data_IF_768682357589
#
_entry.id   IF_768682357589
#
_cell.length_a   1.000
_cell.length_b   1.000
_cell.length_c   1.000
_cell.angle_alpha   90.00
_cell.angle_beta   90.00
_cell.angle_gamma   90.00
#
_symmetry.space_group_name_H-M   'P 1'
#
loop_
_entity.id
_entity.type
_entity.pdbx_description
1 polymer ?
#
# COMPACT_ATOMS: atom_id res chain seq x y z
N UNK A 1 19.69 -84.95 10.00
CA UNK A 1 19.82 -84.60 8.08
C UNK A 1 19.48 -83.52 8.60
N UNK A 2 20.37 -82.20 8.71
CA UNK A 2 20.72 -80.48 8.58
C UNK A 2 19.04 -79.83 8.45
N UNK A 3 18.69 -79.07 9.50
CA UNK A 3 17.56 -78.30 8.95
C UNK A 3 18.01 -76.62 9.01
N UNK A 4 18.15 -76.44 7.85
CA UNK A 4 17.99 -74.80 7.60
C UNK A 4 17.49 -74.10 7.94
N UNK A 5 17.57 -72.73 8.59
CA UNK A 5 16.91 -71.66 9.32
C UNK A 5 17.15 -70.65 8.48
N UNK A 6 16.23 -70.39 7.61
CA UNK A 6 16.30 -69.08 6.86
C UNK A 6 16.14 -67.71 7.77
N UNK A 7 16.93 -66.84 7.96
CA UNK A 7 16.27 -65.85 8.73
C UNK A 7 16.15 -64.56 7.32
N UNK A 8 14.48 -64.15 7.45
CA UNK A 8 14.24 -63.38 6.43
C UNK A 8 14.53 -61.81 7.23
N UNK A 9 15.30 -60.88 6.72
CA UNK A 9 15.29 -59.27 7.03
C UNK A 9 13.95 -58.78 6.38
N UNK A 10 13.15 -57.98 7.47
CA UNK A 10 12.04 -57.26 7.20
C UNK A 10 12.60 -55.61 7.17
N UNK A 11 12.63 -55.07 6.09
CA UNK A 11 13.12 -53.46 6.19
C UNK A 11 11.60 -53.03 6.01
N UNK A 12 11.24 -52.43 7.37
CA UNK A 12 10.29 -51.07 6.44
C UNK A 12 10.74 -49.75 6.55
N UNK A 13 10.26 -49.50 5.23
CA UNK A 13 9.89 -48.17 4.20
C UNK A 13 9.16 -47.33 4.94
N UNK A 14 9.24 -46.62 6.20
CA UNK A 14 8.61 -45.21 6.36
C UNK A 14 8.27 -44.36 5.10
N UNK A 15 7.59 -44.60 4.67
CA UNK A 15 7.18 -43.51 3.66
C UNK A 15 6.62 -42.17 4.36
N UNK A 16 7.48 -41.45 4.82
CA UNK A 16 6.77 -40.14 5.11
C UNK A 16 6.33 -38.83 4.15
N UNK A 17 4.79 -39.39 3.89
CA UNK A 17 3.79 -38.07 3.03
C UNK A 17 4.07 -36.93 3.11
N UNK A 18 5.20 -36.37 2.72
CA UNK A 18 5.20 -34.48 3.19
C UNK A 18 4.18 -34.29 1.67
N UNK A 19 3.34 -33.75 2.57
CA UNK A 19 2.08 -32.99 1.57
C UNK A 19 2.99 -31.81 0.98
N UNK A 20 2.84 -31.76 0.03
CA UNK A 20 3.43 -30.64 -0.77
C UNK A 20 2.42 -29.85 -1.12
N UNK A 21 2.54 -28.65 -0.34
CA UNK A 21 1.38 -27.90 -0.75
C UNK A 21 1.35 -27.36 -2.44
N UNK A 22 0.15 -27.39 -3.00
CA UNK A 22 0.74 -27.14 -4.66
C UNK A 22 0.72 -25.22 -4.50
N UNK A 23 1.85 -24.90 -5.08
CA UNK A 23 1.98 -23.96 -4.75
C UNK A 23 1.85 -22.66 -6.11
N UNK A 24 0.93 -23.81 -7.03
CA UNK A 24 -0.26 -23.12 -8.01
C UNK A 24 -1.08 -22.51 -7.11
N UNK A 25 -2.01 -22.46 -5.92
CA UNK A 25 -2.81 -22.24 -5.20
C UNK A 25 -2.19 -20.49 -4.71
N UNK A 26 -0.86 -19.80 -4.88
CA UNK A 26 -0.61 -18.63 -4.16
C UNK A 26 -0.75 -18.02 -5.35
N UNK A 27 -1.55 -16.36 -5.38
CA UNK A 27 -1.40 -15.55 -6.24
C UNK A 27 0.09 -15.00 -6.12
N UNK A 28 1.01 -14.82 -7.14
CA UNK A 28 2.28 -14.22 -7.01
C UNK A 28 2.15 -12.51 -7.09
N UNK A 29 2.44 -11.62 -6.65
CA UNK A 29 2.56 -10.35 -6.35
C UNK A 29 4.09 -9.69 -6.81
N UNK A 30 4.10 -9.03 -7.37
CA UNK A 30 5.52 -7.76 -8.07
C UNK A 30 5.27 -6.58 -7.42
N UNK A 31 5.94 -5.96 -6.16
CA UNK A 31 6.14 -4.79 -6.33
C UNK A 31 7.26 -3.71 -7.09
N UNK A 32 6.79 -3.00 -7.68
CA UNK A 32 8.15 -2.36 -8.46
C UNK A 32 9.19 -1.57 -7.42
N UNK A 33 10.12 -1.90 -6.98
CA UNK A 33 11.38 -0.87 -6.26
C UNK A 33 12.65 -0.54 -7.06
N UNK A 34 12.35 0.45 -8.29
CA UNK A 34 13.04 0.71 -9.11
C UNK A 34 13.29 2.39 -8.55
N UNK A 35 13.98 2.98 -9.28
CA UNK A 35 13.76 4.64 -9.18
C UNK A 35 13.29 5.38 -9.39
N UNK A 36 12.28 6.12 -8.19
CA UNK A 36 11.22 7.28 -8.95
C UNK A 36 10.58 6.33 -7.59
N UNK A 37 10.01 5.03 -7.25
CA UNK A 37 9.57 4.51 -6.07
C UNK A 37 9.91 5.14 -5.05
N UNK A 38 9.11 5.74 -4.10
CA UNK A 38 9.04 6.22 -3.05
C UNK A 38 9.26 4.93 -1.74
N UNK A 39 10.24 4.84 -1.49
CA UNK A 39 10.47 4.22 -0.59
C UNK A 39 9.77 3.50 0.38
N UNK A 40 9.36 4.36 1.14
CA UNK A 40 7.88 4.40 2.21
C UNK A 40 6.30 3.51 1.37
N UNK A 41 6.03 4.21 0.05
CA UNK A 41 5.04 3.14 -0.69
C UNK A 41 5.02 1.95 -0.77
N UNK A 42 6.71 1.70 -1.00
CA UNK A 42 7.32 0.12 -1.40
C UNK A 42 6.55 -0.71 -0.29
N UNK A 43 7.16 -0.04 0.81
CA UNK A 43 7.13 -1.07 2.35
C UNK A 43 6.20 -0.96 2.64
N UNK A 44 5.07 -0.19 2.48
CA UNK A 44 3.39 0.18 2.94
C UNK A 44 2.63 -0.82 1.92
N UNK A 45 3.10 -1.05 0.30
CA UNK A 45 2.51 -1.51 -0.44
C UNK A 45 2.70 -3.34 -0.29
N UNK A 46 3.81 -3.70 0.17
CA UNK A 46 4.51 -5.11 0.49
C UNK A 46 3.79 -5.69 1.56
N UNK A 47 3.72 -4.82 2.90
CA UNK A 47 2.64 -5.03 3.93
C UNK A 47 1.39 -5.00 3.74
N UNK A 48 0.55 -4.64 2.77
CA UNK A 48 -0.91 -4.07 2.50
C UNK A 48 -1.41 -5.50 1.55
N UNK A 49 -0.24 -6.33 0.90
CA UNK A 49 0.12 -7.79 0.09
C UNK A 49 -0.53 -8.58 1.04
N UNK A 50 0.39 -8.99 2.46
CA UNK A 50 0.88 -9.35 3.22
C UNK A 50 -0.61 -9.60 3.92
N UNK A 51 -1.63 -8.91 4.20
CA UNK A 51 -2.64 -9.17 4.65
C UNK A 51 -3.62 -10.37 4.44
N UNK A 52 -3.59 -10.63 2.83
CA UNK A 52 -4.42 -11.69 2.13
C UNK A 52 -2.98 -12.59 2.07
N UNK A 53 -3.53 -13.88 2.92
CA UNK A 53 -2.57 -14.71 3.13
C UNK A 53 -2.41 -15.52 2.19
N UNK A 54 -3.24 -15.73 1.61
CA UNK A 54 -3.02 -16.64 -0.12
C UNK A 54 -2.31 -15.74 -1.35
N UNK A 55 -1.75 -14.54 -0.94
CA UNK A 55 -0.95 -13.39 -1.73
C UNK A 55 0.55 -14.06 -1.49
N UNK A 56 1.73 -14.22 -2.16
CA UNK A 56 3.33 -14.07 -2.18
C UNK A 56 3.58 -12.97 -2.78
N UNK A 57 4.58 -11.84 -2.03
CA UNK A 57 4.82 -10.62 -2.25
C UNK A 57 6.12 -10.74 -2.26
N UNK A 58 6.90 -10.05 -3.61
CA UNK A 58 8.27 -9.43 -3.75
C UNK A 58 8.56 -8.65 -4.01
N UNK A 59 9.30 -7.93 -4.24
CA UNK A 59 10.23 -6.56 -4.55
C UNK A 59 10.73 -6.78 -5.81
N UNK A 60 10.67 -6.24 -6.81
CA UNK A 60 11.46 -6.61 -8.43
C UNK A 60 11.81 -5.18 -8.41
N UNK A 61 12.92 -5.15 -9.62
CA UNK A 61 13.25 -3.99 -9.46
C UNK A 61 13.30 -4.31 -11.44
N UNK A 62 14.06 -3.40 -12.21
CA UNK A 62 14.42 -2.96 -13.78
C UNK A 62 14.91 -4.19 -14.02
N UNK A 63 15.86 -4.04 -13.21
CA UNK A 63 17.11 -5.36 -13.75
C UNK A 63 16.06 -6.95 -13.65
N UNK A 64 15.11 -7.38 -12.45
CA UNK A 64 14.69 -8.28 -12.94
C UNK A 64 13.73 -8.39 -13.96
N UNK A 65 12.91 -7.23 -14.18
CA UNK A 65 12.21 -7.13 -15.32
C UNK A 65 12.82 -7.86 -16.34
N UNK A 66 14.14 -7.39 -16.67
CA UNK A 66 15.00 -7.63 -18.23
C UNK A 66 15.49 -9.06 -17.59
N UNK A 67 15.54 -9.46 -16.67
CA UNK A 67 15.60 -10.98 -16.19
C UNK A 67 14.82 -12.14 -16.31
N UNK A 68 13.76 -11.60 -16.85
CA UNK A 68 12.13 -12.50 -17.10
C UNK A 68 11.16 -12.95 -15.88
N UNK A 69 11.72 -11.96 -14.47
CA UNK A 69 10.57 -12.00 -13.77
C UNK A 69 9.51 -12.14 -13.47
N UNK A 70 8.97 -11.88 -14.41
CA UNK A 70 7.73 -11.50 -14.71
C UNK A 70 6.97 -12.98 -15.01
N UNK A 71 7.31 -14.10 -15.84
CA UNK A 71 7.02 -15.05 -15.62
C UNK A 71 6.79 -15.89 -14.43
N UNK A 72 7.18 -15.52 -13.42
CA UNK A 72 6.94 -16.38 -12.19
C UNK A 72 5.41 -15.57 -11.56
N UNK A 73 5.51 -14.29 -11.99
CA UNK A 73 4.40 -13.39 -11.34
C UNK A 73 2.55 -13.34 -11.80
N UNK A 74 2.05 -13.27 -11.30
CA UNK A 74 0.25 -13.39 -11.75
C UNK A 74 -0.06 -11.91 -11.81
N UNK A 75 0.58 -10.85 -10.87
CA UNK A 75 0.12 -9.34 -10.66
C UNK A 75 1.32 -8.36 -10.60
N UNK A 76 1.69 -7.64 -11.01
CA UNK A 76 2.53 -6.55 -10.73
C UNK A 76 1.51 -5.22 -10.08
N UNK A 77 2.52 -4.28 -8.92
CA UNK A 77 2.00 -3.18 -8.89
C UNK A 77 3.39 -2.23 -8.92
N UNK A 78 2.67 -1.05 -8.97
CA UNK A 78 3.41 -0.17 -9.25
C UNK A 78 2.85 1.19 -8.61
N UNK A 79 3.86 1.03 -7.08
CA UNK A 79 3.93 2.17 -5.67
C UNK A 79 3.76 3.27 -5.70
N UNK A 80 3.15 4.38 -5.41
CA UNK A 80 3.46 5.30 -5.57
C UNK A 80 4.56 6.14 -5.27
N UNK A 81 5.33 7.50 -5.52
CA UNK A 81 6.62 8.02 -5.93
C UNK A 81 6.83 8.90 -7.41
N UNK A 82 7.64 9.21 -8.01
CA UNK A 82 7.47 10.12 -9.39
C UNK A 82 7.40 8.97 -10.68
N UNK A 83 6.11 9.27 -11.29
CA UNK A 83 5.76 8.53 -12.00
C UNK A 83 6.81 8.74 -13.65
N UNK A 84 7.09 10.10 -14.03
CA UNK A 84 7.77 10.16 -14.81
C UNK A 84 9.43 9.14 -14.62
N UNK A 85 9.68 9.41 -13.25
CA UNK A 85 10.70 8.80 -13.06
C UNK A 85 10.84 7.25 -12.97
N UNK A 86 9.72 6.83 -12.24
CA UNK A 86 9.89 4.89 -12.59
C UNK A 86 9.41 4.85 -14.22
N UNK A 87 8.63 5.43 -15.09
CA UNK A 87 8.82 5.59 -16.59
C UNK A 87 10.37 5.64 -17.27
N UNK A 88 11.29 6.71 -16.53
CA UNK A 88 12.43 6.45 -16.92
C UNK A 88 13.46 5.65 -16.32
N UNK A 89 13.15 5.10 -15.51
CA UNK A 89 13.63 3.49 -14.50
C UNK A 89 13.32 2.53 -15.37
N UNK A 90 11.90 2.08 -15.74
CA UNK A 90 12.10 1.24 -16.53
C UNK A 90 12.62 0.95 -17.88
N UNK A 91 12.20 1.85 -18.60
CA UNK A 91 13.05 1.98 -20.00
C UNK A 91 11.87 1.20 -20.96
N UNK A 92 11.74 1.80 -21.97
CA UNK A 92 11.42 1.29 -22.91
C UNK A 92 11.29 -0.64 -23.15
N UNK A 93 11.58 -1.45 -23.02
CA UNK A 93 11.79 -2.47 -23.62
C UNK A 93 10.73 -3.31 -22.40
N UNK A 94 11.58 -2.43 -20.92
CA UNK A 94 10.55 -3.26 -19.07
C UNK A 94 8.94 -2.84 -19.67
N UNK A 95 9.09 -1.88 -20.15
CA UNK A 95 7.47 -0.90 -20.41
C UNK A 95 7.21 -1.47 -21.20
N UNK A 96 7.03 -2.16 -22.34
CA UNK A 96 6.87 -3.50 -23.57
C UNK A 96 6.39 -4.84 -22.51
N UNK A 97 7.16 -5.24 -22.01
CA UNK A 97 7.49 -6.36 -20.99
C UNK A 97 6.34 -6.23 -20.13
N UNK A 98 6.00 -5.34 -19.23
CA UNK A 98 4.53 -5.31 -18.77
C UNK A 98 3.30 -5.18 -19.28
N UNK A 99 3.39 -4.52 -20.36
CA UNK A 99 2.09 -4.48 -21.28
C UNK A 99 1.96 -5.76 -21.61
N UNK A 100 2.89 -6.54 -22.43
CA UNK A 100 2.97 -7.92 -22.67
C UNK A 100 2.04 -8.75 -21.76
N UNK A 101 2.82 -8.67 -20.48
CA UNK A 101 2.27 -9.89 -19.20
C UNK A 101 0.73 -9.05 -19.34
N UNK A 102 0.37 -8.43 -18.76
CA UNK A 102 -0.68 -7.77 -18.17
C UNK A 102 -1.89 -8.45 -19.70
N UNK A 103 -1.34 -7.56 -20.97
CA UNK A 103 -2.10 -8.19 -22.15
C UNK A 103 -2.63 -9.94 -22.42
N UNK A 104 -1.56 -10.69 -21.87
CA UNK A 104 -1.27 -11.90 -21.90
C UNK A 104 -2.51 -12.64 -20.49
N UNK A 105 -3.18 -12.22 -19.70
CA UNK A 105 -4.19 -11.82 -18.73
C UNK A 105 -3.71 -12.05 -17.18
N UNK A 106 -2.13 -11.24 -17.12
CA UNK A 106 -2.12 -10.94 -15.91
C UNK A 106 -2.52 -9.62 -15.47
N UNK A 107 -2.55 -9.24 -13.88
CA UNK A 107 -2.86 -8.11 -13.08
C UNK A 107 -1.60 -6.96 -12.98
N UNK A 108 -2.48 -5.91 -13.35
CA UNK A 108 -1.62 -4.63 -13.13
C UNK A 108 -2.16 -3.52 -11.97
N UNK A 109 -1.60 -3.25 -10.65
CA UNK A 109 -2.13 -1.91 -9.81
C UNK A 109 -1.05 -1.19 -9.63
N UNK A 110 -2.31 0.38 -10.04
CA UNK A 110 -0.96 1.30 -10.02
C UNK A 110 -1.59 2.44 -8.90
N UNK A 111 -0.65 2.50 -7.87
CA UNK A 111 -1.09 3.60 -7.22
C UNK A 111 -0.14 5.10 -7.22
N UNK A 112 -1.18 6.04 -7.18
CA UNK A 112 -0.62 7.53 -7.08
C UNK A 112 0.48 7.70 -8.69
N UNK A 113 1.83 7.63 -8.08
CA UNK A 113 2.84 8.04 -9.26
C UNK A 113 2.71 6.36 -10.51
N UNK A 114 2.22 5.61 -9.81
CA UNK A 114 1.85 4.13 -10.67
C UNK A 114 0.01 4.20 -11.60
N UNK A 115 -0.49 5.11 -11.14
CA UNK A 115 -1.65 5.57 -11.38
C UNK A 115 -1.39 6.67 -13.03
N UNK A 116 -0.29 7.24 -12.35
CA UNK A 116 0.01 8.45 -13.59
C UNK A 116 1.09 7.61 -14.69
N UNK A 117 1.76 6.91 -14.31
CA UNK A 117 2.77 6.15 -15.02
C UNK A 117 1.53 4.71 -16.26
N UNK A 118 0.13 4.63 -15.36
CA UNK A 118 -0.45 4.25 -16.26
C UNK A 118 -1.63 4.81 -17.32
N UNK A 119 -1.25 5.60 -17.12
CA UNK A 119 -2.49 6.86 -17.84
C UNK A 119 -2.46 6.74 -19.41
N UNK A 120 -3.26 7.39 -19.89
CA UNK A 120 -3.07 7.81 -21.31
C UNK A 120 -3.17 9.16 -21.57
N UNK A 121 -2.27 10.07 -20.31
CA UNK A 121 -1.98 11.58 -20.23
C UNK A 121 -1.11 12.09 -21.82
N UNK A 122 -1.70 13.04 -22.52
CA UNK A 122 -0.86 13.76 -23.64
C UNK A 122 0.51 14.04 -23.39
N UNK A 123 1.47 14.31 -24.13
CA UNK A 123 2.60 14.88 -23.47
C UNK A 123 2.94 14.13 -21.99
N UNK A 124 2.99 13.32 -21.57
CA UNK A 124 3.49 12.85 -20.02
C UNK A 124 4.39 11.38 -20.74
N UNK A 125 4.91 11.65 -19.60
CA UNK A 125 5.82 10.00 -19.65
C UNK A 125 4.71 8.81 -18.95
N UNK A 126 4.28 8.21 -19.17
CA UNK A 126 3.05 7.15 -19.42
C UNK A 126 3.11 6.30 -20.30
N UNK A 127 2.06 4.94 -19.92
CA UNK A 127 1.98 3.81 -20.85
C UNK A 127 1.32 3.94 -21.66
N UNK A 128 -0.53 4.44 -21.14
CA UNK A 128 -1.67 4.21 -21.84
C UNK A 128 -1.83 2.77 -21.58
N UNK A 129 -2.51 2.96 -20.66
CA UNK A 129 -3.08 1.23 -20.08
C UNK A 129 -4.34 1.24 -19.56
N UNK A 130 -4.49 2.38 -19.28
CA UNK A 130 -5.48 2.37 -18.18
C UNK A 130 -6.98 3.70 -18.82
N UNK A 131 -6.72 3.76 -19.70
CA UNK A 131 -7.46 4.53 -20.44
C UNK A 131 -8.42 6.02 -19.98
N UNK A 132 -7.72 6.41 -18.76
CA UNK A 132 -7.40 7.72 -18.41
C UNK A 132 -6.76 8.92 -18.41
N UNK A 133 -6.80 10.19 -18.76
CA UNK A 133 -5.66 11.23 -19.43
C UNK A 133 -6.11 11.59 -17.55
N UNK A 134 -4.77 11.98 -17.26
CA UNK A 134 -4.45 13.15 -16.00
C UNK A 134 -4.43 14.63 -16.55
N UNK A 135 -5.07 15.25 -16.16
CA UNK A 135 -5.37 17.13 -16.09
C UNK A 135 -4.89 17.28 -15.19
N UNK A 136 -4.73 19.07 -15.16
CA UNK A 136 -4.03 19.84 -13.92
C UNK A 136 -2.48 19.21 -13.59
N UNK A 137 -1.98 19.14 -14.13
CA UNK A 137 -0.05 18.25 -13.82
C UNK A 137 0.57 19.47 -13.68
N UNK A 138 0.52 20.38 -13.70
CA UNK A 138 1.00 21.79 -13.64
C UNK A 138 0.78 22.49 -12.35
N UNK A 139 -0.44 21.85 -11.98
CA UNK A 139 -0.37 21.85 -10.26
C UNK A 139 -0.37 20.48 -9.03
N UNK A 140 0.58 19.71 -10.07
CA UNK A 140 0.70 18.24 -8.75
C UNK A 140 0.41 18.73 -7.55
N UNK A 141 1.46 19.37 -7.10
CA UNK A 141 1.59 20.02 -5.68
C UNK A 141 0.58 20.08 -5.41
N UNK A 142 -0.76 19.79 -5.42
CA UNK A 142 -1.97 20.12 -4.86
C UNK A 142 -2.14 20.63 -3.28
N UNK A 143 -1.49 19.14 -2.75
CA UNK A 143 -1.64 19.24 -1.37
C UNK A 143 -2.04 17.96 -0.94
N UNK A 144 -2.24 17.10 0.07
CA UNK A 144 -2.53 16.20 0.90
C UNK A 144 -3.27 16.04 2.03
N UNK A 145 -4.04 14.93 2.42
CA UNK A 145 -4.05 14.64 3.71
C UNK A 145 -4.99 13.38 3.74
N UNK A 146 -5.84 13.19 4.52
CA UNK A 146 -7.14 12.25 4.66
C UNK A 146 -8.38 12.99 3.43
N UNK A 147 -8.30 12.35 2.62
CA UNK A 147 -9.63 12.79 1.92
C UNK A 147 -10.60 11.82 1.68
N UNK A 148 -11.92 12.36 1.12
CA UNK A 148 -12.92 11.98 0.83
C UNK A 148 -13.57 11.12 -0.33
N UNK A 149 -13.96 10.20 -0.29
CA UNK A 149 -14.20 9.36 -1.89
C UNK A 149 -15.74 8.37 -1.07
N UNK A 150 -16.91 8.62 -2.41
CA UNK A 150 -17.57 7.66 -2.64
C UNK A 150 -17.56 6.61 -3.60
N UNK A 151 -17.81 5.39 -3.16
CA UNK A 151 -18.14 4.00 -3.86
C UNK A 151 -19.16 4.14 -5.16
N UNK A 152 -19.20 3.94 -6.54
CA UNK A 152 -20.43 3.75 -7.17
C UNK A 152 -20.81 2.33 -7.03
N UNK A 153 -22.11 2.36 -7.70
CA UNK A 153 -22.52 0.96 -7.76
C UNK A 153 -21.68 0.07 -7.88
N UNK A 154 -20.45 -0.13 -8.76
CA UNK A 154 -19.93 -1.07 -8.98
C UNK A 154 -18.65 -1.14 -8.06
N UNK A 155 -18.66 -0.17 -7.63
CA UNK A 155 -17.13 -0.17 -6.22
C UNK A 155 -17.88 -0.68 -5.19
N UNK A 156 -19.37 -0.96 -4.97
CA UNK A 156 -19.42 -1.10 -4.06
C UNK A 156 -19.84 -2.90 -4.06
N UNK A 157 -19.95 -3.37 -5.33
CA UNK A 157 -19.79 -4.63 -5.04
C UNK A 157 -17.94 -5.52 -5.17
N UNK A 158 -17.02 -4.14 -5.47
CA UNK A 158 -15.78 -4.64 -5.33
C UNK A 158 -15.45 -4.32 -3.79
N UNK A 159 -15.95 -3.74 -3.24
CA UNK A 159 -15.65 -3.80 -1.62
C UNK A 159 -17.02 -3.59 -0.32
N UNK A 160 -17.67 -4.73 -0.93
CA UNK A 160 -18.93 -4.55 0.31
C UNK A 160 -18.72 -4.15 1.78
N UNK A 161 -17.91 -4.09 2.13
CA UNK A 161 -17.57 -4.06 3.44
C UNK A 161 -17.68 -2.49 3.27
N UNK A 162 -17.29 -1.54 2.39
CA UNK A 162 -17.70 -0.50 2.21
C UNK A 162 -19.01 0.48 1.62
N UNK A 163 -20.09 -0.60 1.21
CA UNK A 163 -21.07 -0.62 0.56
C UNK A 163 -22.47 0.21 1.58
N UNK A 164 -22.27 0.21 2.73
CA UNK A 164 -23.15 0.98 3.54
C UNK A 164 -22.71 1.96 4.26
N UNK A 165 -21.84 2.36 3.65
CA UNK A 165 -20.78 4.07 4.33
C UNK A 165 -21.30 4.67 2.78
N UNK A 166 -21.88 5.97 3.30
CA UNK A 166 -21.74 7.27 2.20
C UNK A 166 -20.89 7.82 2.15
N UNK A 167 -19.88 7.38 2.90
CA UNK A 167 -18.65 8.54 2.64
C UNK A 167 -17.39 7.91 3.37
N UNK A 168 -16.46 6.94 2.72
CA UNK A 168 -14.75 7.22 3.16
C UNK A 168 -14.11 7.86 2.98
N UNK A 169 -12.59 7.36 3.38
CA UNK A 169 -11.91 8.14 3.92
C UNK A 169 -10.15 7.37 3.91
N UNK A 170 -9.19 8.06 2.76
CA UNK A 170 -8.40 7.71 2.25
C UNK A 170 -7.11 8.43 2.47
N UNK A 171 -5.75 8.18 3.03
CA UNK A 171 -4.49 9.28 2.67
C UNK A 171 -5.14 9.61 1.16
N UNK A 172 -4.68 11.17 0.73
CA UNK A 172 -4.38 11.57 -0.68
C UNK A 172 -3.01 12.20 -0.67
N UNK A 173 -2.14 12.10 -1.55
CA UNK A 173 -1.20 12.81 -1.73
C UNK A 173 -1.05 13.22 -3.26
N UNK A 174 -1.29 14.59 -3.87
CA UNK A 174 -0.78 14.80 -5.19
C UNK A 174 -1.39 13.71 -6.52
N UNK A 175 -2.08 12.59 -5.83
CA UNK A 175 -2.63 11.69 -6.90
C UNK A 175 -3.00 12.64 -8.26
N UNK A 176 -3.36 11.98 -9.47
CA UNK A 176 -3.78 12.11 -10.60
C UNK A 176 -5.34 13.13 -10.56
N UNK A 177 -5.84 13.95 -11.05
CA UNK A 177 -6.91 14.05 -11.50
C UNK A 177 -7.55 13.76 -12.71
N UNK A 178 -7.85 12.73 -12.95
CA UNK A 178 -8.81 12.05 -14.38
C UNK A 178 -10.08 12.52 -15.02
N UNK A 179 -9.97 12.34 -16.15
CA UNK A 179 -10.83 12.62 -17.00
C UNK A 179 -10.76 11.43 -17.87
N UNK A 180 -11.76 11.13 -19.05
CA UNK A 180 -11.50 10.02 -20.21
C UNK A 180 -10.61 10.70 -20.95
N UNK A 181 -9.85 9.75 -21.08
CA UNK A 181 -9.11 9.82 -22.16
C UNK A 181 -9.33 9.85 -23.73
N UNK A 182 -8.97 10.61 -25.09
CA UNK A 182 -9.81 10.58 -26.06
C UNK A 182 -8.88 8.96 -26.79
N UNK A 183 -9.57 7.45 -26.32
CA UNK A 183 -8.64 6.29 -26.38
C UNK A 183 -9.91 5.22 -26.69
N UNK A 184 -9.54 4.10 -26.99
CA UNK A 184 -10.42 3.03 -26.72
C UNK A 184 -10.47 2.58 -25.79
N UNK A 185 -9.52 2.81 -25.00
CA UNK A 185 -9.55 2.13 -23.58
C UNK A 185 -10.85 2.55 -23.48
N UNK A 186 -11.62 2.17 -22.22
CA UNK A 186 -12.64 2.59 -21.48
C UNK A 186 -12.42 2.25 -20.13
N UNK A 187 -12.41 3.32 -18.70
CA UNK A 187 -12.47 2.82 -17.91
C UNK A 187 -13.78 2.54 -17.44
N UNK A 188 -13.89 1.73 -16.47
CA UNK A 188 -15.03 2.05 -15.08
C UNK A 188 -14.63 2.97 -14.11
N UNK A 189 -15.80 3.37 -13.41
CA UNK A 189 -15.58 4.55 -12.51
C UNK A 189 -15.71 3.35 -10.78
N UNK A 190 -14.56 3.11 -10.33
CA UNK A 190 -15.37 2.57 -8.74
C UNK A 190 -15.48 3.65 -7.97
N UNK A 191 -15.21 4.54 -7.60
CA UNK A 191 -14.80 5.19 -6.61
C UNK A 191 -15.04 6.86 -7.34
N UNK A 192 -15.19 7.73 -6.51
CA UNK A 192 -15.22 9.07 -7.06
C UNK A 192 -14.81 9.57 -5.60
N UNK A 193 -13.99 11.11 -6.07
CA UNK A 193 -13.31 11.91 -5.71
C UNK A 193 -14.37 12.81 -4.90
N UNK A 194 -14.22 13.42 -3.42
CA UNK A 194 -15.55 14.12 -2.64
C UNK A 194 -14.74 15.38 -2.25
N UNK A 195 -13.15 14.69 -2.18
CA UNK A 195 -12.03 16.56 -1.83
C UNK A 195 -12.25 17.15 -2.69
N UNK A 196 -12.08 18.41 -2.45
CA UNK A 196 -11.69 19.27 -3.21
C UNK A 196 -10.14 20.13 -2.74
N UNK A 197 -9.19 19.20 -2.84
CA UNK A 197 -7.85 19.38 -2.71
C UNK A 197 -7.12 20.28 -3.50
N UNK A 198 -6.57 21.73 -2.56
CA UNK A 198 -6.23 22.75 -3.18
C UNK A 198 -5.24 23.52 -2.12
N UNK A 199 -4.96 22.87 -1.31
CA UNK A 199 -4.29 23.64 -0.28
C UNK A 199 -2.67 24.09 -0.52
N UNK A 200 -2.61 23.24 -1.51
CA UNK A 200 -0.90 23.84 -1.75
C UNK A 200 -0.69 24.05 -3.54
N UNK A 201 0.59 24.60 -4.16
CA UNK A 201 0.73 24.39 -5.80
C UNK A 201 -0.13 25.80 -6.01
N UNK A 202 -0.99 26.28 -5.58
CA UNK A 202 -1.98 27.20 -5.76
C UNK A 202 -2.85 26.61 -7.09
N UNK A 203 -2.79 25.18 -6.56
CA UNK A 203 -4.16 24.59 -7.48
C UNK A 203 -5.33 25.00 -7.51
N UNK A 204 -6.26 24.88 -8.61
CA UNK A 204 -7.33 25.60 -8.77
C UNK A 204 -8.44 24.53 -7.81
N UNK A 205 -9.24 25.66 -7.37
CA UNK A 205 -10.75 25.07 -6.82
C UNK A 205 -11.30 24.14 -7.60
N UNK A 206 -12.30 23.13 -6.38
CA UNK A 206 -12.93 22.33 -7.54
C UNK A 206 -12.30 21.51 -8.77
N UNK A 207 -10.66 21.33 -8.86
CA UNK A 207 -10.45 20.54 -9.53
C UNK A 207 -10.51 19.05 -9.34
N UNK A 208 -10.53 18.49 -8.45
CA UNK A 208 -9.92 17.13 -7.81
C UNK A 208 -11.73 16.77 -7.63
N UNK A 209 -12.91 17.40 -7.19
CA UNK A 209 -13.76 16.77 -6.98
C UNK A 209 -14.51 16.64 -8.11
N UNK A 210 -15.63 15.25 -7.78
CA UNK A 210 -16.16 14.58 -8.75
C UNK A 210 -15.76 14.31 -9.92
N UNK A 211 -14.31 13.80 -9.48
CA UNK A 211 -13.54 13.02 -10.51
C UNK A 211 -13.67 11.41 -9.79
N UNK A 212 -13.09 10.83 -10.93
CA UNK A 212 -12.54 9.09 -10.25
C UNK A 212 -11.60 8.87 -9.36
N UNK A 213 -11.52 8.50 -8.64
CA UNK A 213 -10.57 8.18 -7.37
C UNK A 213 -10.29 6.82 -7.61
N UNK A 214 -11.10 6.02 -7.94
CA UNK A 214 -10.67 4.25 -8.14
C UNK A 214 -10.78 4.10 -9.62
N UNK A 215 -10.25 3.95 -10.50
CA UNK A 215 -10.74 3.22 -12.07
C UNK A 215 -10.19 1.64 -12.37
N UNK A 216 -10.92 0.97 -13.26
CA UNK A 216 -10.86 -0.38 -13.59
C UNK A 216 -10.95 -0.33 -14.78
N UNK A 217 -10.09 -0.92 -15.45
CA UNK A 217 -10.26 -1.45 -16.82
C UNK A 217 -9.91 -2.76 -17.53
N UNK A 218 -9.59 -3.39 -18.67
CA UNK A 218 -9.00 -4.20 -20.09
C UNK A 218 -8.08 -3.69 -20.12
N UNK A 219 -6.81 -4.42 -20.24
CA UNK A 219 -6.26 -4.01 -21.53
C UNK A 219 -5.56 -5.67 -22.07
N UNK A 220 -6.00 -5.59 -23.16
CA UNK A 220 -5.63 -7.06 -23.72
C UNK A 220 -6.51 -8.07 -22.91
N UNK A 221 -6.43 -9.19 -22.90
CA UNK A 221 -6.62 -10.49 -21.41
C UNK A 221 -6.46 -10.12 -20.11
N UNK A 222 -6.01 -9.12 -19.96
CA UNK A 222 -5.81 -8.86 -18.29
C UNK A 222 -6.76 -7.91 -17.77
N UNK A 223 -6.75 -7.59 -16.57
CA UNK A 223 -6.57 -5.93 -16.02
C UNK A 223 -6.13 -5.44 -15.41
N UNK A 224 -6.17 -3.57 -15.43
CA UNK A 224 -5.32 -3.12 -14.70
C UNK A 224 -6.63 -2.32 -13.75
N UNK A 225 -5.74 -1.71 -12.27
CA UNK A 225 -6.72 -1.29 -11.39
C UNK A 225 -6.20 -0.07 -11.06
N UNK A 226 -6.41 1.11 -10.83
CA UNK A 226 -5.43 2.42 -10.76
C UNK A 226 -6.38 3.17 -9.66
N UNK A 227 -5.46 3.61 -8.76
CA UNK A 227 -5.85 4.45 -7.44
C UNK A 227 -5.22 5.81 -7.09
N UNK A 228 -5.89 6.99 -7.19
CA UNK A 228 -4.93 8.30 -7.37
C UNK A 228 -4.74 8.50 -5.79
N UNK A 229 -4.91 8.00 -5.01
CA UNK A 229 -4.86 8.24 -3.39
C UNK A 229 -4.03 6.43 -3.13
N UNK A 230 -3.52 6.73 -1.78
CA UNK A 230 -3.19 5.49 -1.16
C UNK A 230 -3.51 4.91 0.32
N UNK A 231 -4.36 3.80 -0.06
CA UNK A 231 -4.79 2.90 0.89
C UNK A 231 -3.98 1.92 1.65
N UNK A 232 -2.41 1.89 0.69
CA UNK A 232 -1.52 1.20 1.52
C UNK A 232 -0.99 1.89 2.85
N UNK A 233 -1.02 3.25 3.15
CA UNK A 233 -0.77 4.01 3.54
C UNK A 233 -1.71 4.43 4.87
N UNK A 234 -2.62 4.14 4.89
CA UNK A 234 -3.86 4.23 5.58
C UNK A 234 -4.46 3.67 6.49
N UNK A 235 -4.17 3.54 7.80
CA UNK A 235 -5.21 2.50 8.79
C UNK A 235 -6.01 2.10 8.79
N UNK A 236 -6.92 1.35 9.14
CA UNK A 236 -8.17 0.19 8.49
C UNK A 236 -8.25 -0.04 7.02
N UNK A 237 -7.77 0.48 5.79
CA UNK A 237 -7.94 1.04 4.89
C UNK A 237 -7.10 0.00 3.50
N UNK A 238 -5.82 -0.68 4.16
CA UNK A 238 -4.74 -1.08 3.85
C UNK A 238 -5.09 -2.52 3.01
N UNK A 239 -6.15 -2.76 3.35
CA UNK A 239 -6.73 -4.46 2.74
C UNK A 239 -7.67 -4.13 1.46
N UNK A 240 -7.86 -2.78 0.81
CA UNK A 240 -8.18 -2.24 0.11
C UNK A 240 -7.05 -3.15 -1.69
N UNK A 241 -5.70 -2.89 -1.04
CA UNK A 241 -4.53 -3.16 -1.99
C UNK A 241 -4.88 -4.82 -2.73
N UNK A 242 -4.92 -5.65 -1.83
CA UNK A 242 -4.69 -6.89 -1.92
C UNK A 242 -6.22 -7.02 -2.55
N UNK A 243 -7.34 -6.40 -2.17
CA UNK A 243 -8.69 -6.91 -2.96
C UNK A 243 -8.48 -6.12 -4.15
N UNK A 244 -7.54 -5.31 -4.77
CA UNK A 244 -7.63 -4.21 -6.02
C UNK A 244 -6.85 -5.87 -7.28
N UNK A 245 -5.95 -5.98 -6.24
CA UNK A 245 -5.07 -7.44 -7.18
C UNK A 245 -5.83 -8.50 -7.37
N UNK A 246 -6.98 -8.97 -6.68
CA UNK A 246 -7.66 -10.34 -6.79
C UNK A 246 -8.66 -9.48 -7.90
N UNK A 247 -9.05 -8.74 -8.04
CA UNK A 247 -10.40 -7.72 -8.75
C UNK A 247 -9.57 -8.21 -10.48
N UNK A 248 -8.24 -7.65 -10.43
CA UNK A 248 -7.00 -7.82 -11.60
C UNK A 248 -7.51 -9.39 -12.01
N UNK A 249 -7.03 -10.45 -11.40
CA UNK A 249 -7.43 -11.52 -11.54
C UNK A 249 -8.19 -12.37 -11.50
N UNK A 250 -9.08 -11.79 -11.46
CA UNK A 250 -10.73 -12.29 -11.97
C UNK A 250 -10.78 -13.18 -10.78
N UNK A 251 -10.19 -13.10 -9.42
CA UNK A 251 -10.16 -14.00 -8.39
C UNK A 251 -11.62 -14.10 -7.37
N UNK A 252 -11.91 -14.79 -6.66
CA UNK A 252 -12.84 -14.48 -5.37
C UNK A 252 -12.31 -13.16 -4.42
N UNK A 253 -12.96 -12.45 -4.68
CA UNK A 253 -13.01 -11.00 -3.82
C UNK A 253 -13.02 -11.70 -1.61
N UNK A 254 -12.47 -12.69 -1.42
CA UNK A 254 -12.32 -12.58 0.06
C UNK A 254 -12.66 -12.34 1.36
N UNK A 255 -12.88 -12.29 1.87
CA UNK A 255 -13.14 -11.45 3.48
C UNK A 255 -11.89 -11.34 4.14
N UNK A 256 -11.65 -10.11 4.92
CA UNK A 256 -10.38 -9.87 5.53
C UNK A 256 -11.29 -9.90 7.26
N UNK A 257 -10.14 -9.92 8.01
CA UNK A 257 -10.42 -10.18 9.38
C UNK A 257 -10.77 -8.50 10.20
N UNK A 258 -11.91 -8.20 10.77
CA UNK A 258 -11.55 -7.20 11.97
C UNK A 258 -10.80 -6.48 12.34
N UNK A 259 -9.63 -7.28 12.37
CA UNK A 259 -8.50 -6.14 12.64
C UNK A 259 -7.96 -5.44 12.05
N UNK A 260 -7.88 -6.06 10.88
CA UNK A 260 -7.72 -4.95 9.33
C UNK A 260 -8.41 -4.36 8.51
N UNK A 261 -9.74 -4.45 8.87
CA UNK A 261 -10.95 -3.81 7.84
C UNK A 261 -11.49 -3.04 8.54
N UNK A 262 -11.18 -1.54 9.12
CA UNK A 262 -11.23 -0.82 9.97
C UNK A 262 -11.94 0.75 9.46
N UNK A 263 -13.05 0.60 8.62
CA UNK A 263 -13.05 2.02 8.18
C UNK A 263 -13.84 2.90 8.73
N UNK A 264 -14.25 2.79 9.94
CA UNK A 264 -14.76 3.87 10.91
C UNK A 264 -13.68 4.21 12.00
N UNK A 265 -12.18 3.84 11.36
CA UNK A 265 -11.21 4.74 11.87
C UNK A 265 -11.23 6.53 11.76
N UNK A 266 -11.34 6.27 11.16
CA UNK A 266 -11.79 8.34 10.23
C UNK A 266 -13.23 8.10 9.94
N UNK A 267 -13.75 9.06 10.05
CA UNK A 267 -15.20 9.60 9.86
C UNK A 267 -15.46 11.22 9.48
N UNK A 268 -14.41 11.71 9.04
CA UNK A 268 -13.86 13.44 8.91
C UNK A 268 -12.48 13.44 7.76
N UNK A 269 -12.54 14.37 7.21
CA UNK A 269 -11.79 14.61 5.93
C UNK A 269 -10.37 16.08 6.92
N UNK A 270 -9.59 15.72 6.48
CA UNK A 270 -8.08 16.36 7.31
C UNK A 270 -6.97 16.48 6.04
N UNK A 271 -7.35 17.63 5.77
CA UNK A 271 -6.62 18.39 4.23
C UNK A 271 -5.44 19.13 5.19
N UNK A 272 -3.66 18.97 4.71
CA UNK A 272 -3.31 19.86 5.64
C UNK A 272 -2.94 21.44 5.02
N UNK A 273 -3.43 22.00 5.88
CA UNK A 273 -3.16 23.22 5.49
C UNK A 273 -1.63 23.89 5.81
N UNK A 274 -1.08 24.87 5.28
CA UNK A 274 0.12 25.84 5.40
C UNK A 274 0.68 25.68 6.55
N UNK A 275 -0.52 25.87 7.58
CA UNK A 275 0.21 26.00 9.05
C UNK A 275 0.32 24.97 9.83
N UNK A 276 -0.52 23.38 9.23
CA UNK A 276 -0.14 22.20 9.40
C UNK A 276 1.32 21.74 8.69
N UNK A 277 1.27 21.97 7.78
CA UNK A 277 2.85 21.37 7.12
C UNK A 277 3.79 22.04 8.27
N UNK A 278 3.42 23.71 8.86
CA UNK A 278 4.99 24.35 9.17
C UNK A 278 4.76 23.52 10.53
N UNK A 279 3.64 22.67 10.62
CA UNK A 279 3.73 22.23 12.61
C UNK A 279 4.29 21.12 12.07
N UNK A 280 4.00 20.59 11.19
CA UNK A 280 4.95 19.23 10.98
C UNK A 280 6.43 18.67 10.97
N UNK A 281 6.88 20.06 9.66
CA UNK A 281 8.31 20.23 9.55
C UNK A 281 8.87 20.32 11.29
N UNK A 282 8.26 21.46 11.72
CA UNK A 282 8.43 21.41 13.29
C UNK A 282 8.82 20.70 14.19
N UNK A 283 7.37 19.35 14.32
CA UNK A 283 7.68 18.06 15.10
C UNK A 283 9.01 17.36 15.08
N UNK A 284 9.74 17.36 13.46
CA UNK A 284 11.13 16.72 12.95
C UNK A 284 11.95 17.54 14.33
N UNK A 285 12.14 18.56 14.22
CA UNK A 285 13.22 19.71 15.14
C UNK A 285 13.21 19.14 16.73
N UNK A 286 11.60 19.03 17.03
CA UNK A 286 11.34 18.89 18.58
C UNK A 286 12.12 17.26 18.72
N UNK A 287 11.44 16.52 17.56
CA UNK A 287 12.04 15.00 17.95
C UNK A 287 13.64 15.03 17.80
N UNK A 288 14.14 15.40 17.37
CA UNK A 288 16.05 15.77 17.38
C UNK A 288 16.05 16.83 18.90
N UNK A 289 15.74 17.90 19.16
CA UNK A 289 15.93 18.49 20.44
C UNK A 289 14.85 18.61 21.48
N UNK A 290 14.04 18.97 21.34
CA UNK A 290 12.90 18.70 22.37
C UNK A 290 12.92 18.08 23.72
N UNK A 291 12.41 18.52 24.76
CA UNK A 291 12.13 17.65 25.89
C UNK A 291 11.27 16.37 25.78
N UNK A 292 10.82 15.38 26.53
CA UNK A 292 10.68 14.79 26.61
C UNK A 292 8.67 14.82 26.43
N UNK A 293 7.99 15.15 27.16
CA UNK A 293 6.99 15.98 26.97
C UNK A 293 6.33 16.90 25.98
N UNK A 294 7.31 17.41 24.79
CA UNK A 294 7.10 18.06 23.62
C UNK A 294 6.85 16.81 22.71
N UNK A 295 7.86 16.09 22.73
CA UNK A 295 7.91 14.64 21.64
C UNK A 295 6.48 13.92 22.17
N UNK A 296 6.17 13.97 23.07
CA UNK A 296 5.01 13.36 23.48
C UNK A 296 3.66 13.97 22.40
N UNK A 297 3.12 15.30 22.57
CA UNK A 297 2.29 16.19 21.82
C UNK A 297 2.64 16.45 20.61
N UNK A 298 4.17 16.10 20.10
CA UNK A 298 4.12 15.73 19.10
C UNK A 298 4.34 14.91 18.35
N UNK A 299 4.27 13.60 18.55
CA UNK A 299 3.41 12.15 18.26
C UNK A 299 1.92 12.02 18.60
N UNK A 300 1.20 12.84 19.71
CA UNK A 300 0.09 12.83 19.18
C UNK A 300 -0.49 13.55 18.12
N UNK A 301 -0.11 15.20 18.02
CA UNK A 301 -0.45 15.36 17.02
C UNK A 301 -0.24 15.23 15.84
N UNK A 302 0.81 14.43 15.18
CA UNK A 302 0.98 13.79 14.10
C UNK A 302 -0.19 12.72 14.00
N UNK A 303 -0.17 11.91 14.86
CA UNK A 303 -1.20 10.35 14.61
C UNK A 303 -2.68 11.12 14.57
N UNK A 304 -2.76 11.89 15.42
CA UNK A 304 -4.59 12.59 15.29
C UNK A 304 -4.71 13.41 13.42
N UNK A 305 -3.66 13.80 12.70
CA UNK A 305 -3.39 14.18 11.72
C UNK A 305 -3.13 13.37 10.84
N UNK A 306 -3.20 12.17 11.16
CA UNK A 306 -2.57 11.36 10.19
C UNK A 306 -1.40 11.45 9.22
N UNK A 307 -0.24 12.24 9.79
CA UNK A 307 0.88 12.46 9.40
C UNK A 307 1.50 11.03 8.54
N UNK A 308 1.60 11.41 7.27
CA UNK A 308 2.62 10.59 6.60
C UNK A 308 3.90 10.59 6.74
N UNK A 309 4.33 12.05 6.66
CA UNK A 309 6.24 11.86 6.50
C UNK A 309 6.53 11.20 8.36
N UNK A 310 5.42 11.36 9.29
CA UNK A 310 6.13 11.19 11.34
C UNK A 310 6.77 9.40 10.52
N UNK A 311 5.81 8.70 9.78
CA UNK A 311 6.31 7.15 10.21
C UNK A 311 7.66 7.13 9.25
N UNK A 312 8.22 7.94 8.50
CA UNK A 312 9.83 7.72 8.84
C UNK A 312 10.54 8.38 9.91
N UNK A 313 9.66 9.32 11.03
CA UNK A 313 10.25 9.47 12.18
C UNK A 313 10.58 8.21 13.25
N UNK A 314 9.42 8.23 13.25
CA UNK A 314 8.86 7.59 14.43
C UNK A 314 9.88 6.11 14.84
N UNK A 315 10.34 5.08 14.23
CA UNK A 315 11.23 4.56 14.05
C UNK A 315 12.02 4.44 15.31
N UNK A 316 13.45 5.76 15.32
CA UNK A 316 14.14 6.10 15.98
C UNK A 316 13.77 6.61 17.63
N UNK A 317 12.61 6.98 17.79
CA UNK A 317 11.58 7.18 18.78
C UNK A 317 11.29 5.81 19.77
N UNK A 318 11.49 5.17 19.18
CA UNK A 318 11.41 3.65 19.63
C UNK A 318 13.00 3.17 20.63
N UNK A 319 13.72 4.31 20.54
CA UNK A 319 15.30 3.97 20.99
C UNK A 319 15.54 5.70 21.70
N UNK A 320 14.47 6.43 22.59
CA UNK A 320 14.61 7.48 22.60
C UNK A 320 14.45 7.43 24.48
N UNK A 321 16.03 8.46 24.58
CA UNK A 321 16.56 8.00 25.65
C UNK A 321 15.58 8.34 27.03
N UNK A 322 14.19 8.95 27.16
CA UNK A 322 13.13 8.96 27.64
C UNK A 322 12.06 7.92 27.86
N UNK A 323 11.82 7.43 28.97
CA UNK A 323 11.32 5.78 28.91
C UNK A 323 9.50 5.87 28.31
N UNK A 324 9.06 7.53 28.77
CA UNK A 324 8.21 7.82 28.29
C UNK A 324 7.55 7.78 27.01
N UNK A 325 8.68 8.33 26.05
CA UNK A 325 8.48 8.78 24.71
C UNK A 325 8.75 7.00 24.27
N UNK A 326 9.45 6.16 23.99
CA UNK A 326 9.64 5.20 23.74
C UNK A 326 8.36 4.10 23.40
N UNK A 327 7.23 4.34 24.76
CA UNK A 327 6.24 3.34 24.69
C UNK A 327 5.01 3.90 23.88
N UNK A 328 5.45 5.56 23.93
CA UNK A 328 4.80 5.88 23.35
C UNK A 328 4.61 6.20 21.23
N UNK A 329 6.08 5.80 21.13
CA UNK A 329 6.47 5.65 19.82
C UNK A 329 5.70 4.15 19.14
N UNK A 330 5.87 3.06 20.48
CA UNK A 330 5.27 1.80 20.03
C UNK A 330 3.54 1.86 19.84
N UNK A 331 2.91 2.49 20.41
CA UNK A 331 2.04 2.61 19.76
C UNK A 331 1.24 3.40 19.14
N UNK A 332 2.02 4.21 18.32
CA UNK A 332 2.47 4.98 17.67
C UNK A 332 2.30 4.45 16.37
N UNK A 333 3.46 3.33 15.89
CA UNK A 333 3.73 2.43 15.26
C UNK A 333 2.42 1.43 14.67
N UNK A 334 2.19 1.11 16.28
CA UNK A 334 0.72 -0.23 16.15
C UNK A 334 -0.59 1.01 15.59
N UNK A 335 -0.75 1.48 15.94
CA UNK A 335 -2.43 2.31 15.57
C UNK A 335 -2.22 2.84 13.99
N UNK A 336 -0.55 3.21 13.37
CA UNK A 336 -0.25 3.47 11.71
C UNK A 336 -0.55 1.94 11.29
N UNK A 337 -0.53 0.82 11.90
CA UNK A 337 -0.80 -0.08 11.33
C UNK A 337 0.53 -0.76 10.61
N UNK A 338 1.93 0.09 11.45
CA UNK A 338 2.80 -0.08 10.10
C UNK A 338 4.10 -1.23 10.66
N UNK A 339 4.16 -2.46 10.02
CA UNK A 339 4.29 -3.40 10.36
C UNK A 339 5.96 -3.80 10.32
N UNK A 340 6.39 -2.71 9.18
CA UNK A 340 7.90 -2.33 9.31
C UNK A 340 9.12 -2.71 9.98
N UNK A 341 8.45 -1.94 11.02
CA UNK A 341 9.26 -1.62 12.11
C UNK A 341 8.92 -2.76 13.07
N UNK A 342 8.16 -4.18 12.72
CA UNK A 342 8.38 -5.00 13.52
C UNK A 342 9.36 -5.64 14.56
N UNK A 343 10.41 -5.71 13.81
CA UNK A 343 11.86 -6.10 14.13
C UNK A 343 12.05 -5.19 14.87
N UNK A 344 12.21 -3.52 14.69
CA UNK A 344 12.97 -2.85 16.09
C UNK A 344 11.51 -2.82 17.13
N UNK A 345 10.79 -2.78 17.39
CA UNK A 345 9.66 -2.92 18.37
C UNK A 345 9.87 -4.12 18.80
N UNK A 346 10.61 -5.20 18.59
CA UNK A 346 10.30 -6.86 18.82
C UNK A 346 12.07 -6.18 20.24
N UNK A 347 13.05 -5.53 19.61
CA UNK A 347 14.06 -5.04 19.54
C UNK A 347 14.42 -4.25 20.89
N UNK A 348 13.27 -3.33 20.75
CA UNK A 348 13.03 -2.17 21.99
C UNK A 348 12.34 -2.87 23.13
N UNK A 349 11.21 -4.11 23.07
CA UNK A 349 10.65 -3.71 23.88
C UNK A 349 11.51 -5.17 24.59
N UNK A 350 12.32 -5.88 23.97
CA UNK A 350 13.27 -7.06 24.42
C UNK A 350 14.52 -6.18 25.47
N UNK A 351 14.70 -5.01 24.81
CA UNK A 351 16.16 -4.83 25.68
C UNK A 351 15.49 -3.32 26.53
N UNK A 352 13.87 -2.86 26.68
CA UNK A 352 13.55 -2.21 27.92
C UNK A 352 13.61 -2.61 29.20
N UNK A 353 13.52 -1.13 29.86
CA UNK A 353 13.72 -2.10 31.61
C UNK A 353 13.18 -1.17 32.62
N UNK A 354 12.31 -0.74 31.89
CA UNK A 354 11.23 0.71 32.08
C UNK A 354 10.18 -0.61 33.20
N UNK A 355 9.68 -1.14 33.53
CA UNK A 355 8.57 -2.24 33.38
C UNK A 355 7.39 -1.45 32.78
N UNK A 356 6.77 -0.16 32.94
CA UNK A 356 5.80 0.52 32.48
C UNK A 356 6.01 0.06 31.30
N UNK A 357 6.86 1.05 30.67
CA UNK A 357 7.36 0.81 29.28
C UNK A 357 6.71 -0.57 28.55
N UNK A 358 7.98 -1.16 28.87
CA UNK A 358 7.83 -2.32 28.54
C UNK A 358 6.43 -3.63 28.12
N UNK A 359 5.35 -3.18 29.58
CA UNK A 359 3.94 -3.42 29.37
C UNK A 359 3.50 -2.77 28.17
N UNK A 360 3.97 -1.47 28.04
CA UNK A 360 2.79 -0.56 27.05
C UNK A 360 3.75 -0.98 25.68
N UNK A 361 4.32 -1.12 25.55
CA UNK A 361 5.16 -2.04 24.24
C UNK A 361 4.45 -3.17 23.83
N UNK A 362 4.80 -4.08 24.66
CA UNK A 362 4.25 -5.36 24.49
C UNK A 362 2.46 -5.78 24.26
N UNK A 363 1.44 -4.12 24.53
CA UNK A 363 0.50 -4.34 23.79
C UNK A 363 0.46 -3.73 22.41
N UNK A 364 1.31 -2.60 22.51
CA UNK A 364 1.74 -2.25 20.61
C UNK A 364 2.53 -3.70 19.65
N UNK A 365 3.20 -4.41 20.25
CA UNK A 365 3.28 -5.77 19.73
C UNK A 365 2.01 -6.93 19.28
N UNK A 366 1.36 -6.89 20.47
CA UNK A 366 0.33 -7.95 20.21
C UNK A 366 -0.37 -7.20 19.31
N UNK A 367 -0.88 -5.81 19.27
CA UNK A 367 -1.88 -5.45 18.11
C UNK A 367 -1.23 -5.67 16.87
N UNK A 368 -0.07 -5.34 16.41
CA UNK A 368 0.79 -5.49 15.27
C UNK A 368 0.79 -7.10 14.71
N UNK A 369 1.13 -7.94 15.70
CA UNK A 369 0.88 -9.53 15.27
C UNK A 369 -0.76 -9.69 14.66
N UNK A 370 -1.79 -9.10 15.25
CA UNK A 370 -3.35 -9.18 14.85
C UNK A 370 -3.48 -9.05 13.24
N UNK A 371 -2.37 -8.24 13.01
CA UNK A 371 -2.78 -7.87 11.42
C UNK A 371 -1.86 -8.71 10.21
#
# INVERSE_FOLDING_TARGET
MKRIVVVIAITILLWSCQSSRDTSQFIRVGVFDGHGGAQTCVWETVEAIRIDKEMFVRTITTGDIAAGCLDTLDAIIIPGGGGSRQYLNLGHENQQRIKEFISAGKGAVGICAGAYLFSNTPDYACMAINGAQAIDIEHDNRGHGLAKFTLTHEGKQVFPELANRDTNYVVYYEGPVFIDAPDTIRYQTIAIMQSNVHEEGNAPANMTNNKPFFIANRFGKGRVFSTIAHPEATPGMRWLIPRMVRWTLDKELVAYSEYVVRPNLFEREILFSKDMLKREAKCYSTFLYGTAQEKLEALDWLEQSVSWDAKRWVQGLLFDASPLVRPRAARYIANSEFTHYLPDLVAAHGNEQDPAAKEAMAKALETLLRL
#
